data_IF_572566042114
#
_entry.id   IF_572566042114
#
_cell.length_a   1.000
_cell.length_b   1.000
_cell.length_c   1.000
_cell.angle_alpha   90.00
_cell.angle_beta   90.00
_cell.angle_gamma   90.00
#
_symmetry.space_group_name_H-M   'P 1'
#
loop_
_entity.id
_entity.type
_entity.pdbx_description
1 polymer ?
#
# COMPACT_ATOMS: atom_id res chain seq x y z
N UNK A 1 8.29 -19.74 -12.86
CA UNK A 1 7.71 -18.92 -12.03
C UNK A 1 6.79 -17.44 -12.60
N UNK A 2 6.29 -16.59 -12.13
CA UNK A 2 6.11 -15.50 -13.21
C UNK A 2 7.19 -14.38 -13.11
N UNK A 3 7.72 -13.43 -13.67
CA UNK A 3 8.95 -12.67 -13.67
C UNK A 3 8.08 -11.95 -12.85
N UNK A 4 7.07 -11.13 -13.11
CA UNK A 4 6.78 -10.06 -12.09
C UNK A 4 6.12 -10.32 -11.25
N UNK A 5 6.09 -10.20 -9.86
CA UNK A 5 4.86 -10.66 -8.47
C UNK A 5 4.63 -9.06 -8.40
N UNK A 6 3.15 -9.06 -8.55
CA UNK A 6 2.18 -8.09 -7.81
C UNK A 6 1.59 -8.19 -6.29
N UNK A 7 1.71 -7.10 -5.30
CA UNK A 7 1.11 -8.09 -4.34
C UNK A 7 0.00 -6.57 -3.75
N UNK A 8 -1.20 -7.14 -3.76
CA UNK A 8 -2.29 -6.03 -3.44
C UNK A 8 -2.18 -5.18 -1.88
N UNK A 9 -3.25 -4.35 -2.00
CA UNK A 9 -2.96 -3.58 -0.78
C UNK A 9 -4.54 -4.16 -0.09
N UNK A 10 -4.62 -4.01 0.72
CA UNK A 10 -6.00 -3.78 1.35
C UNK A 10 -7.91 -3.86 0.93
N UNK A 11 -8.61 -4.16 1.33
CA UNK A 11 -10.33 -4.69 1.06
C UNK A 11 -10.23 -5.40 -0.44
N UNK A 12 -9.86 -6.65 -0.17
CA UNK A 12 -9.43 -7.61 -1.20
C UNK A 12 -9.66 -8.81 -0.79
N UNK A 13 -10.42 -8.62 0.50
CA UNK A 13 -10.89 -9.90 1.19
C UNK A 13 -12.38 -10.78 0.59
N UNK A 14 -12.64 -10.70 -0.02
CA UNK A 14 -13.93 -11.52 -0.73
C UNK A 14 -13.12 -11.59 -2.74
N UNK A 15 -12.07 -11.47 -2.58
CA UNK A 15 -11.55 -11.91 -4.01
C UNK A 15 -10.70 -12.90 -4.30
N UNK A 16 -9.88 -13.31 -5.25
CA UNK A 16 -8.92 -14.19 -5.48
C UNK A 16 -8.00 -13.89 -6.23
N UNK A 17 -6.43 -14.66 -6.20
CA UNK A 17 -5.61 -14.36 -6.70
C UNK A 17 -5.55 -14.14 -8.75
N UNK A 18 -6.57 -15.04 -8.87
CA UNK A 18 -6.60 -15.04 -10.29
C UNK A 18 -7.70 -13.75 -10.74
N UNK A 19 -8.64 -13.01 -10.02
CA UNK A 19 -9.45 -12.22 -9.79
C UNK A 19 -8.75 -11.21 -10.30
N UNK A 20 -7.70 -10.87 -9.50
CA UNK A 20 -6.47 -9.27 -9.29
C UNK A 20 -5.89 -9.59 -10.05
N UNK A 21 -4.82 -10.54 -10.17
CA UNK A 21 -4.18 -11.14 -11.70
C UNK A 21 -4.63 -10.40 -12.63
N UNK A 22 -6.17 -11.02 -13.14
CA UNK A 22 -7.21 -10.84 -14.38
C UNK A 22 -6.94 -9.09 -14.58
N UNK A 23 -7.27 -8.40 -13.22
CA UNK A 23 -7.65 -7.10 -13.23
C UNK A 23 -6.59 -6.03 -13.42
N UNK A 24 -5.38 -6.23 -12.70
CA UNK A 24 -4.26 -5.47 -12.76
C UNK A 24 -3.29 -5.88 -14.13
N UNK A 25 -3.43 -6.99 -15.03
CA UNK A 25 -2.64 -7.18 -16.08
C UNK A 25 -2.78 -6.38 -16.97
N UNK A 26 -4.15 -6.00 -17.55
CA UNK A 26 -4.27 -5.19 -18.67
C UNK A 26 -3.63 -3.76 -18.46
N UNK A 27 -3.83 -3.36 -16.81
CA UNK A 27 -2.83 -1.87 -16.47
C UNK A 27 -1.70 -1.87 -16.53
N UNK A 28 -0.75 -3.13 -16.16
CA UNK A 28 0.03 -3.01 -16.32
C UNK A 28 1.02 -3.33 -17.39
N UNK A 29 0.26 -4.05 -18.23
CA UNK A 29 0.46 -3.86 -19.86
C UNK A 29 0.55 -2.45 -20.28
N UNK A 30 -0.80 -1.50 -20.07
CA UNK A 30 -0.91 -0.17 -20.96
C UNK A 30 0.77 0.19 -20.62
N UNK A 31 1.26 0.50 -19.19
CA UNK A 31 2.46 0.68 -18.97
C UNK A 31 3.65 0.85 -19.21
N UNK A 32 3.95 -0.71 -19.24
CA UNK A 32 5.01 -0.90 -19.79
C UNK A 32 4.98 -0.94 -21.98
N UNK A 33 3.86 -0.69 -22.26
CA UNK A 33 3.60 -0.42 -23.38
C UNK A 33 4.23 1.16 -23.69
N UNK A 34 3.29 2.16 -22.65
CA UNK A 34 3.86 3.49 -22.41
C UNK A 34 5.31 3.59 -22.58
N UNK A 35 5.87 2.72 -20.96
CA UNK A 35 7.46 2.41 -21.16
C UNK A 35 8.38 1.46 -22.71
N UNK A 36 7.50 1.52 -23.60
CA UNK A 36 8.06 1.03 -24.85
C UNK A 36 8.82 -1.28 -24.58
N UNK A 37 7.95 -1.23 -23.90
CA UNK A 37 8.05 -2.84 -23.67
C UNK A 37 6.86 -3.36 -23.73
N UNK A 38 6.96 -4.55 -23.81
CA UNK A 38 5.80 -5.83 -23.83
C UNK A 38 5.71 -6.97 -22.68
N UNK A 39 5.21 -7.91 -22.38
CA UNK A 39 5.04 -8.90 -21.94
C UNK A 39 5.10 -9.88 -22.65
N UNK A 40 6.10 -10.92 -22.58
CA UNK A 40 6.32 -11.83 -23.76
C UNK A 40 5.08 -12.88 -23.31
N UNK A 41 4.79 -13.04 -22.02
CA UNK A 41 3.17 -13.80 -21.62
C UNK A 41 2.45 -13.28 -20.55
N UNK A 42 1.35 -13.08 -20.90
CA UNK A 42 0.13 -13.16 -19.65
C UNK A 42 0.67 -13.57 -18.61
N UNK A 43 1.23 -15.20 -18.44
CA UNK A 43 2.09 -15.85 -17.00
C UNK A 43 3.07 -15.08 -16.54
N UNK A 44 3.77 -14.18 -17.09
CA UNK A 44 4.84 -13.87 -16.49
C UNK A 44 4.30 -12.28 -15.45
N UNK A 45 2.67 -12.39 -15.65
CA UNK A 45 2.49 -11.76 -14.07
C UNK A 45 1.72 -12.35 -13.62
N UNK A 46 1.61 -12.29 -11.85
CA UNK A 46 1.13 -12.91 -11.40
C UNK A 46 0.74 -12.09 -9.81
N UNK A 47 -0.44 -11.93 -9.04
CA UNK A 47 -0.74 -11.42 -8.08
C UNK A 47 -0.65 -12.43 -6.80
N UNK A 48 0.26 -12.27 -5.47
CA UNK A 48 0.39 -12.74 -4.30
C UNK A 48 -1.02 -12.07 -3.30
N UNK A 49 -1.78 -13.40 -3.61
CA UNK A 49 -3.08 -12.81 -2.41
C UNK A 49 -3.05 -13.30 -1.26
N UNK A 50 -3.49 -12.25 -0.26
CA UNK A 50 -3.55 -12.79 1.06
C UNK A 50 -5.33 -12.23 1.58
N UNK A 51 -5.81 -11.62 0.34
CA UNK A 51 -6.86 -10.63 1.35
C UNK A 51 -7.72 -12.05 1.65
N UNK A 52 -8.04 -13.38 1.59
CA UNK A 52 -8.72 -14.51 2.15
C UNK A 52 -8.97 -14.40 3.97
N UNK A 53 -7.25 -14.07 4.16
CA UNK A 53 -6.97 -13.91 5.41
C UNK A 53 -7.31 -13.32 6.41
N UNK A 54 -8.03 -12.12 5.90
CA UNK A 54 -8.96 -11.28 6.12
C UNK A 54 -10.27 -11.41 6.34
N UNK A 55 -10.69 -12.82 5.80
CA UNK A 55 -12.38 -13.05 5.89
C UNK A 55 -13.02 -12.82 7.50
N UNK A 56 -13.86 -12.37 7.50
CA UNK A 56 -14.38 -12.45 9.10
C UNK A 56 -14.95 -13.82 9.15
N UNK A 57 -15.75 -13.49 10.29
CA UNK A 57 -16.44 -15.27 10.78
C UNK A 57 -17.57 -15.48 10.08
N UNK A 58 -17.54 -16.91 9.59
CA UNK A 58 -18.36 -17.23 8.14
C UNK A 58 -19.95 -17.30 8.84
N UNK A 59 -20.03 -17.11 10.29
CA UNK A 59 -21.12 -16.89 10.56
C UNK A 59 -21.63 -15.38 10.79
N UNK A 60 -20.76 -14.58 10.74
CA UNK A 60 -21.55 -13.34 10.19
C UNK A 60 -22.64 -12.60 9.16
N UNK A 61 -23.01 -12.06 9.22
CA UNK A 61 -23.91 -11.66 8.55
C UNK A 61 -23.28 -9.86 7.28
N UNK A 62 -22.64 -10.28 6.51
CA UNK A 62 -22.14 -9.02 5.83
C UNK A 62 -21.01 -8.57 6.07
N UNK A 63 -20.43 -7.44 5.75
CA UNK A 63 -18.86 -6.28 6.27
C UNK A 63 -19.73 -6.79 7.73
N UNK A 64 -18.18 -6.78 8.61
CA UNK A 64 -18.68 -6.68 10.09
C UNK A 64 -19.39 -5.40 9.92
N UNK A 65 -19.95 -5.07 11.31
CA UNK A 65 -20.59 -3.87 11.12
C UNK A 65 -20.25 -2.87 12.68
N UNK A 66 -19.23 -2.02 11.20
CA UNK A 66 -18.29 -1.58 12.30
C UNK A 66 -18.93 0.14 12.45
N UNK A 67 -18.56 0.35 13.22
CA UNK A 67 -18.72 1.96 14.25
C UNK A 67 -18.14 2.76 14.63
N UNK A 68 -17.90 4.02 14.72
CA UNK A 68 -16.99 4.63 15.55
C UNK A 68 -16.68 4.05 16.82
N UNK A 69 -16.89 3.52 17.25
CA UNK A 69 -16.56 2.64 18.91
C UNK A 69 -15.66 1.41 18.42
N UNK A 70 -15.83 1.11 17.16
CA UNK A 70 -14.52 -0.46 16.91
C UNK A 70 -13.38 0.39 16.62
N UNK A 71 -13.32 1.93 16.97
CA UNK A 71 -11.89 2.48 16.94
C UNK A 71 -11.32 2.75 18.30
N UNK A 72 -10.59 1.40 18.84
CA UNK A 72 -10.65 1.51 20.46
C UNK A 72 -9.62 1.48 20.57
N UNK A 73 -8.27 1.82 19.50
CA UNK A 73 -6.98 1.47 20.29
C UNK A 73 -6.70 3.24 19.72
N UNK A 74 -5.57 3.57 20.35
CA UNK A 74 -5.04 5.41 20.11
C UNK A 74 -4.18 5.43 18.89
N UNK A 75 -3.51 4.11 18.56
CA UNK A 75 -2.94 3.98 16.88
C UNK A 75 -4.10 4.47 15.93
N UNK A 76 -4.92 3.32 16.08
CA UNK A 76 -6.14 3.40 15.12
C UNK A 76 -6.53 5.07 14.88
N UNK A 77 -6.44 5.59 15.93
CA UNK A 77 -7.30 7.33 15.78
C UNK A 77 -6.14 7.99 15.70
N UNK A 78 -5.03 8.15 15.57
CA UNK A 78 -3.64 8.69 15.07
C UNK A 78 -2.93 8.69 13.79
N UNK A 79 -3.46 7.13 12.92
CA UNK A 79 -4.22 6.79 11.85
C UNK A 79 -4.74 7.16 11.01
N UNK A 80 -5.85 7.33 11.64
CA UNK A 80 -7.14 8.01 10.85
C UNK A 80 -7.23 9.41 10.61
N UNK A 81 -6.61 10.18 11.95
CA UNK A 81 -6.18 11.31 11.91
C UNK A 81 -5.47 12.01 10.91
N UNK A 82 -4.42 11.18 10.59
CA UNK A 82 -3.18 11.52 9.59
C UNK A 82 -3.35 11.46 8.36
N UNK A 83 -4.71 10.77 8.07
CA UNK A 83 -5.45 10.13 6.87
C UNK A 83 -6.53 11.68 6.63
N UNK A 84 -7.44 11.92 7.61
CA UNK A 84 -7.80 13.14 7.39
C UNK A 84 -7.18 14.45 7.06
N UNK A 85 -6.14 14.72 8.14
CA UNK A 85 -5.17 15.88 7.99
C UNK A 85 -4.69 16.45 6.23
N UNK A 86 -4.44 15.00 5.74
CA UNK A 86 -3.84 14.93 4.36
C UNK A 86 -4.90 15.44 3.26
N UNK A 87 -6.02 14.93 3.95
CA UNK A 87 -7.06 14.66 3.04
C UNK A 87 -7.26 16.72 2.67
N UNK A 88 -7.46 17.42 3.92
CA UNK A 88 -7.67 18.36 4.42
C UNK A 88 -6.27 19.36 3.53
N UNK A 89 -5.36 18.64 3.60
CA UNK A 89 -4.43 19.78 2.60
C UNK A 89 -4.56 19.41 1.74
N UNK A 90 -5.25 18.54 0.88
CA UNK A 90 -5.03 17.87 -0.82
C UNK A 90 -6.02 18.68 -1.37
N UNK A 91 -6.81 18.85 -0.27
CA UNK A 91 -8.70 19.49 -1.28
C UNK A 91 -8.35 20.78 -0.87
N UNK A 92 -7.69 21.38 0.08
CA UNK A 92 -8.13 23.23 0.43
C UNK A 92 -6.84 23.56 -0.02
N UNK A 93 -5.64 23.35 -0.48
CA UNK A 93 -4.45 23.61 -1.16
C UNK A 93 -3.41 24.90 -0.36
N UNK A 94 -3.75 25.29 0.68
CA UNK A 94 -3.29 25.83 1.95
C UNK A 94 -2.44 25.68 2.67
N UNK A 95 -1.38 26.29 3.55
CA UNK A 95 -0.80 25.52 4.88
C UNK A 95 -1.53 26.13 6.02
N UNK A 96 -3.24 25.77 6.27
CA UNK A 96 -3.18 26.28 8.00
C UNK A 96 -3.64 25.68 8.36
N UNK A 97 -3.18 24.13 8.52
CA UNK A 97 -3.03 23.24 9.79
C UNK A 97 -3.11 23.97 11.26
N UNK A 98 -3.96 25.08 11.17
CA UNK A 98 -3.57 25.34 12.38
C UNK A 98 -4.82 25.95 13.06
N UNK A 99 -5.50 24.98 14.26
CA UNK A 99 -6.11 25.18 15.51
C UNK A 99 -6.97 23.55 15.82
N UNK A 100 -6.18 22.90 16.19
CA UNK A 100 -6.92 21.75 17.08
C UNK A 100 -6.32 22.28 18.61
N UNK A 101 -6.67 23.42 18.74
CA UNK A 101 -6.46 23.57 20.40
C UNK A 101 -7.85 23.07 20.60
N UNK A 102 -7.74 21.80 21.56
CA UNK A 102 -8.75 21.80 22.95
C UNK A 102 -10.67 21.35 22.50
N UNK A 103 -10.65 20.39 22.12
CA UNK A 103 -11.34 19.60 22.06
C UNK A 103 -12.02 18.40 22.74
N UNK A 104 -12.31 18.08 24.02
CA UNK A 104 -12.09 16.98 24.62
C UNK A 104 -12.98 15.29 24.69
N UNK A 105 -14.01 15.39 23.94
CA UNK A 105 -14.70 15.06 22.92
C UNK A 105 -14.39 13.78 21.60
N UNK A 106 -13.34 12.61 22.19
CA UNK A 106 -12.54 12.16 21.14
C UNK A 106 -14.01 11.14 19.98
N UNK A 107 -14.97 10.94 20.62
CA UNK A 107 -15.88 10.16 19.49
C UNK A 107 -16.53 11.32 18.40
N UNK A 108 -16.75 12.49 18.59
CA UNK A 108 -16.73 13.40 17.84
C UNK A 108 -15.63 14.23 16.64
N UNK A 109 -14.58 13.79 16.76
CA UNK A 109 -13.19 13.89 16.01
C UNK A 109 -12.99 12.57 15.31
N UNK A 110 -13.06 11.64 15.59
CA UNK A 110 -13.17 10.66 15.10
C UNK A 110 -14.40 10.51 13.84
N UNK A 111 -15.23 10.74 14.08
CA UNK A 111 -16.75 11.07 13.61
C UNK A 111 -16.44 11.46 12.14
N UNK A 112 -16.14 12.88 12.52
CA UNK A 112 -15.70 13.93 11.34
C UNK A 112 -14.94 13.28 10.53
N UNK A 113 -13.43 12.95 11.16
CA UNK A 113 -12.99 12.55 10.52
C UNK A 113 -12.99 10.95 9.33
N UNK A 114 -14.42 10.59 9.38
CA UNK A 114 -14.56 9.58 9.29
C UNK A 114 -15.37 9.91 7.87
N UNK A 115 -16.24 10.46 8.40
CA UNK A 115 -17.44 11.18 7.13
C UNK A 115 -16.43 12.19 6.16
N UNK A 116 -15.58 13.55 6.24
CA UNK A 116 -14.93 13.78 5.34
C UNK A 116 -14.03 13.01 4.51
N UNK A 117 -13.49 11.70 5.14
CA UNK A 117 -12.52 10.80 4.55
C UNK A 117 -13.91 10.21 3.46
N UNK A 118 -14.72 9.64 4.19
CA UNK A 118 -16.13 9.00 3.31
C UNK A 118 -16.37 9.71 2.08
N UNK A 119 -16.26 11.07 2.42
CA UNK A 119 -16.70 12.36 1.48
C UNK A 119 -15.91 12.64 0.28
N UNK A 120 -14.68 12.43 0.59
CA UNK A 120 -13.44 12.96 -0.31
C UNK A 120 -13.49 12.25 -1.28
N UNK A 121 -13.46 13.43 -2.19
CA UNK A 121 -12.70 13.05 -3.78
C UNK A 121 -11.76 11.60 -4.06
N UNK A 122 -11.45 11.39 -2.69
CA UNK A 122 -10.00 10.24 -3.23
C UNK A 122 -10.54 9.24 -2.70
N UNK A 123 -10.76 9.29 -1.67
CA UNK A 123 -11.76 8.23 -1.25
C UNK A 123 -12.79 7.45 -2.46
N UNK A 124 -13.81 8.75 -2.81
CA UNK A 124 -14.66 8.25 -3.58
C UNK A 124 -15.97 7.90 -2.97
N UNK A 125 -16.35 8.34 -1.90
CA UNK A 125 -17.74 8.18 -2.15
C UNK A 125 -17.62 6.92 -1.01
N UNK A 126 -16.65 6.15 0.14
CA UNK A 126 -16.70 4.70 0.53
C UNK A 126 -17.19 5.01 1.77
N UNK A 127 -17.90 4.11 1.91
CA UNK A 127 -18.57 4.27 3.31
C UNK A 127 -17.99 4.05 4.81
N UNK A 128 -18.48 5.01 5.98
CA UNK A 128 -17.40 5.01 6.57
C UNK A 128 -16.95 3.99 7.56
N UNK A 129 -17.78 2.65 7.70
CA UNK A 129 -17.64 1.15 8.15
C UNK A 129 -16.36 0.58 6.84
N UNK A 130 -15.54 1.21 5.29
CA UNK A 130 -14.92 0.41 4.92
C UNK A 130 -13.55 0.84 5.68
N UNK A 131 -13.94 2.52 5.76
CA UNK A 131 -12.65 3.08 6.35
C UNK A 131 -11.73 2.79 7.27
N UNK A 132 -13.12 1.96 8.63
CA UNK A 132 -12.88 1.41 9.55
C UNK A 132 -12.17 0.10 9.07
N UNK A 133 -12.75 -0.67 8.45
CA UNK A 133 -12.15 -2.11 8.11
C UNK A 133 -10.39 -2.08 7.72
N UNK A 134 -10.63 -0.54 6.77
CA UNK A 134 -9.00 -0.66 6.27
C UNK A 134 -7.88 -0.31 7.33
N UNK A 135 -8.58 0.50 8.53
CA UNK A 135 -7.76 1.02 9.44
C UNK A 135 -7.71 -0.52 10.34
N UNK A 136 -8.39 -1.98 10.11
CA UNK A 136 -8.21 -2.90 11.66
C UNK A 136 -7.40 -3.92 10.54
N UNK A 137 -7.54 -3.60 8.75
CA UNK A 137 -6.06 -4.59 8.38
C UNK A 137 -4.91 -4.23 8.27
N UNK A 138 -4.87 -2.89 8.52
CA UNK A 138 -3.23 -2.59 8.48
C UNK A 138 -2.75 -2.49 10.12
N UNK A 139 -3.54 -2.50 10.82
CA UNK A 139 -3.56 -2.93 12.12
C UNK A 139 -3.28 -3.72 12.72
N UNK A 140 -3.73 -4.99 12.28
CA UNK A 140 -4.22 -6.44 11.93
C UNK A 140 -2.50 -6.80 11.68
N UNK A 141 -1.98 -6.40 10.52
CA UNK A 141 -0.79 -6.97 9.80
C UNK A 141 -0.07 -6.87 10.58
N UNK A 142 0.15 -4.91 11.68
CA UNK A 142 1.44 -4.41 11.61
C UNK A 142 1.39 -5.32 13.42
N UNK A 143 0.08 -5.69 14.06
CA UNK A 143 0.44 -6.19 15.38
C UNK A 143 0.09 -7.19 15.58
N UNK A 144 -0.84 -8.38 14.73
CA UNK A 144 -0.62 -9.39 14.81
C UNK A 144 0.24 -10.54 14.54
N UNK A 145 1.61 -10.91 15.20
CA UNK A 145 2.42 -11.41 14.28
C UNK A 145 1.97 -12.77 13.48
N UNK A 146 1.17 -13.77 14.11
CA UNK A 146 0.51 -15.07 13.36
C UNK A 146 0.14 -14.53 11.69
N UNK A 147 -0.83 -13.65 12.05
CA UNK A 147 -1.50 -12.89 10.70
C UNK A 147 -0.81 -12.25 9.78
N UNK A 148 0.74 -11.74 10.26
CA UNK A 148 1.60 -11.36 9.65
C UNK A 148 2.30 -12.26 8.66
N UNK A 149 2.43 -12.82 9.38
CA UNK A 149 3.50 -14.31 8.85
C UNK A 149 2.57 -15.36 8.04
N UNK A 150 1.41 -15.24 8.01
CA UNK A 150 0.46 -16.23 6.88
C UNK A 150 0.66 -15.44 5.92
N UNK A 151 0.36 -13.33 6.13
CA UNK A 151 0.27 -12.68 4.88
C UNK A 151 1.97 -12.85 4.04
N UNK A 152 2.64 -13.06 5.03
CA UNK A 152 3.99 -12.92 4.78
C UNK A 152 4.38 -14.64 3.67
N UNK A 153 3.67 -15.25 4.17
CA UNK A 153 3.74 -16.86 3.54
C UNK A 153 3.17 -17.11 2.05
N UNK A 154 2.16 -15.93 1.67
CA UNK A 154 1.31 -15.66 0.59
C UNK A 154 2.46 -15.47 -0.54
N UNK A 155 2.84 -14.52 -0.19
CA UNK A 155 4.38 -13.59 -1.15
C UNK A 155 5.32 -14.54 -1.65
N UNK A 156 5.51 -15.25 -0.51
CA UNK A 156 7.19 -16.29 -0.42
C UNK A 156 6.44 -17.32 -1.44
N UNK A 157 4.88 -18.00 -1.47
CA UNK A 157 5.15 -19.04 -1.97
C UNK A 157 4.93 -18.34 -4.00
N UNK A 158 4.88 -17.47 -4.00
CA UNK A 158 4.54 -16.73 -5.33
C UNK A 158 6.18 -16.20 -6.36
N UNK A 159 7.43 -15.88 -5.12
CA UNK A 159 8.35 -15.50 -5.90
C UNK A 159 9.50 -17.06 -6.03
N UNK A 160 9.88 -16.90 -7.17
CA UNK A 160 10.77 -18.08 -7.51
C UNK A 160 11.88 -17.80 -8.63
N UNK A 161 12.75 -18.96 -8.69
CA UNK A 161 14.12 -18.51 -9.66
C UNK A 161 14.00 -17.39 -10.86
N UNK A 162 13.30 -17.50 -11.39
CA UNK A 162 12.50 -16.16 -12.67
C UNK A 162 12.18 -15.13 -11.95
N UNK A 163 11.57 -14.90 -11.01
CA UNK A 163 10.81 -14.10 -10.31
C UNK A 163 12.22 -12.59 -10.52
N UNK A 164 11.80 -11.38 -11.17
CA UNK A 164 13.07 -10.46 -11.23
C UNK A 164 12.35 -9.06 -10.61
N UNK A 165 10.92 -8.75 -10.28
CA UNK A 165 10.25 -7.59 -10.33
C UNK A 165 9.27 -7.60 -9.08
N UNK A 166 9.25 -7.28 -8.14
CA UNK A 166 7.63 -7.24 -7.20
C UNK A 166 7.43 -5.81 -6.80
N UNK A 167 5.96 -5.60 -7.43
CA UNK A 167 4.94 -4.25 -7.70
C UNK A 167 4.50 -4.79 -6.63
N UNK A 168 4.08 -3.23 -5.15
CA UNK A 168 3.81 -3.83 -4.19
C UNK A 168 2.85 -2.41 -3.68
N UNK A 169 1.63 -2.53 -3.65
CA UNK A 169 0.82 -1.38 -3.52
C UNK A 169 -0.05 -1.38 -2.09
N UNK A 170 -0.22 -0.14 -1.64
CA UNK A 170 -0.53 0.35 -0.44
C UNK A 170 -0.34 -0.65 0.60
N UNK A 171 -1.15 -1.13 1.81
CA UNK A 171 -0.59 -1.99 2.66
C UNK A 171 0.48 -3.62 2.31
N UNK A 172 0.45 -3.72 0.56
CA UNK A 172 1.20 -4.74 -0.16
C UNK A 172 2.61 -4.06 0.14
N UNK A 173 3.27 -3.15 -0.21
CA UNK A 173 4.42 -2.45 0.29
C UNK A 173 5.03 -2.61 0.91
N UNK A 174 4.51 -2.69 2.75
CA UNK A 174 4.58 -2.96 4.15
C UNK A 174 5.21 -4.43 3.73
N UNK A 175 4.12 -5.12 3.39
CA UNK A 175 4.43 -6.74 3.06
C UNK A 175 5.52 -6.75 2.75
N UNK A 176 5.76 -6.80 1.41
CA UNK A 176 6.56 -6.95 0.48
C UNK A 176 8.10 -6.53 1.39
N UNK A 177 8.07 -5.08 1.46
CA UNK A 177 9.20 -4.36 2.48
C UNK A 177 10.14 -5.60 3.57
N UNK A 178 9.02 -5.55 4.47
CA UNK A 178 8.92 -7.10 5.76
C UNK A 178 9.93 -7.90 4.86
N UNK A 179 9.28 -8.97 4.02
CA UNK A 179 9.46 -10.09 3.40
C UNK A 179 10.93 -9.90 2.86
N UNK A 180 11.37 -9.21 1.58
CA UNK A 180 12.44 -8.69 1.10
C UNK A 180 13.37 -8.84 2.36
N UNK A 181 13.29 -7.90 3.02
CA UNK A 181 14.29 -7.97 4.09
C UNK A 181 14.94 -9.13 4.98
N UNK A 182 13.63 -10.18 5.06
CA UNK A 182 13.56 -11.53 5.57
C UNK A 182 14.54 -12.74 4.62
N UNK A 183 14.61 -12.01 3.36
CA UNK A 183 14.86 -12.62 2.20
C UNK A 183 15.88 -12.21 1.20
N UNK A 184 17.00 -11.88 1.53
CA UNK A 184 18.73 -11.54 1.03
C UNK A 184 18.69 -12.17 -0.40
N UNK A 185 18.75 -13.32 -0.36
CA UNK A 185 19.29 -14.68 -1.17
C UNK A 185 17.93 -14.59 -2.70
N UNK A 186 16.99 -13.89 -2.48
CA UNK A 186 16.03 -14.05 -3.38
C UNK A 186 16.51 -12.80 -4.66
N UNK A 187 15.99 -13.29 -5.77
CA UNK A 187 16.77 -13.05 -7.26
C UNK A 187 15.44 -11.89 -7.58
N UNK A 188 15.09 -10.99 -7.06
CA UNK A 188 14.91 -9.56 -6.91
C UNK A 188 15.32 -8.47 -7.78
N UNK A 189 15.52 -8.03 -8.66
CA UNK A 189 16.15 -6.90 -9.38
C UNK A 189 15.36 -5.75 -9.10
N UNK A 190 14.39 -5.70 -9.18
CA UNK A 190 13.78 -4.40 -8.86
C UNK A 190 12.16 -4.58 -7.98
N UNK A 191 12.45 -3.36 -6.94
CA UNK A 191 11.28 -3.14 -6.12
C UNK A 191 10.69 -1.91 -6.35
N UNK A 192 9.38 -2.08 -6.67
CA UNK A 192 8.06 -0.89 -6.82
C UNK A 192 7.15 -0.99 -5.90
N UNK A 193 7.44 0.08 -5.31
CA UNK A 193 5.92 0.62 -4.30
C UNK A 193 5.04 1.55 -4.91
N UNK A 194 4.13 1.28 -4.75
CA UNK A 194 2.68 2.10 -5.27
C UNK A 194 1.52 3.20 -4.30
N UNK A 195 1.44 3.82 -3.98
CA UNK A 195 0.79 4.69 -2.89
C UNK A 195 0.88 3.75 -1.89
N UNK A 196 2.96 3.54 -1.46
CA UNK A 196 3.16 3.27 -0.13
C UNK A 196 2.69 3.89 0.90
N UNK A 197 2.19 3.87 2.08
CA UNK A 197 1.96 4.08 3.42
C UNK A 197 3.50 3.68 4.40
N UNK A 198 4.25 3.33 3.71
CA UNK A 198 5.72 3.35 4.51
C UNK A 198 6.47 4.07 5.04
N UNK A 199 6.14 5.55 4.50
CA UNK A 199 7.09 6.67 5.37
C UNK A 199 6.24 6.82 6.03
N UNK A 200 4.63 6.90 6.48
CA UNK A 200 4.14 7.43 7.68
C UNK A 200 5.08 7.16 8.96
N UNK A 201 5.43 7.97 9.57
CA UNK A 201 6.25 8.20 11.00
C UNK A 201 5.62 8.08 12.34
N UNK A 202 6.16 7.00 12.75
CA UNK A 202 5.21 7.14 14.46
C UNK A 202 4.53 5.43 14.04
N UNK A 203 3.34 5.79 13.23
CA UNK A 203 2.62 4.94 13.10
C UNK A 203 2.58 3.75 12.35
N UNK A 204 3.78 3.64 11.26
CA UNK A 204 3.97 2.69 10.62
C UNK A 204 5.81 2.35 9.90
N UNK A 205 6.30 3.26 9.63
CA UNK A 205 7.70 2.97 9.63
C UNK A 205 8.69 3.08 10.79
N UNK A 206 8.23 3.78 12.02
CA UNK A 206 8.59 3.24 13.02
C UNK A 206 8.76 1.59 13.89
N UNK A 207 7.51 1.05 13.00
CA UNK A 207 6.72 -0.49 13.49
C UNK A 207 7.20 -1.56 12.36
N UNK A 208 8.09 -1.13 11.05
CA UNK A 208 8.71 -2.18 10.63
C UNK A 208 9.82 -2.84 11.13
N UNK A 209 9.71 -4.06 10.46
CA UNK A 209 10.43 -5.35 10.67
C UNK A 209 11.48 -5.65 9.64
N UNK A 210 12.93 -5.07 9.59
CA UNK A 210 13.01 -5.21 10.86
C UNK A 210 12.88 -3.72 11.18
N UNK A 211 13.11 -3.32 12.41
CA UNK A 211 12.77 -2.06 12.88
C UNK A 211 13.85 -1.13 12.58
N UNK A 212 13.64 0.50 12.24
CA UNK A 212 14.54 1.55 11.51
C UNK A 212 15.61 1.65 12.86
N UNK A 213 17.20 2.02 12.41
CA UNK A 213 18.00 2.18 13.39
C UNK A 213 18.49 3.51 12.50
N UNK A 214 18.55 4.01 13.30
CA UNK A 214 18.83 5.54 13.67
C UNK A 214 18.35 6.23 12.59
N UNK A 215 16.74 6.43 12.64
CA UNK A 215 15.88 6.73 12.20
C UNK A 215 15.68 6.42 10.41
N UNK A 216 16.72 5.42 10.14
CA UNK A 216 16.53 4.72 8.55
C UNK A 216 16.17 3.19 8.80
N UNK A 217 15.68 2.88 7.90
CA UNK A 217 14.98 1.24 7.75
C UNK A 217 15.63 1.17 6.42
N UNK A 218 16.23 -0.02 6.94
CA UNK A 218 17.21 -0.71 6.04
C UNK A 218 17.03 -0.76 4.50
N UNK A 219 17.60 -1.39 3.74
CA UNK A 219 17.89 -1.42 2.31
C UNK A 219 16.47 -2.48 2.03
N UNK A 220 15.68 -3.29 1.38
CA UNK A 220 15.15 -4.41 1.10
C UNK A 220 15.53 -5.43 0.59
N UNK A 221 16.67 -6.54 1.14
CA UNK A 221 17.62 -7.84 0.89
C UNK A 221 18.35 -7.43 -0.23
N UNK A 222 18.79 -7.52 -1.37
CA UNK A 222 19.58 -7.40 -2.34
C UNK A 222 19.28 -6.94 -3.73
N UNK A 223 17.80 -6.36 -3.68
CA UNK A 223 17.36 -5.33 -4.84
C UNK A 223 18.60 -4.60 -5.11
N UNK A 224 18.35 -4.39 -6.81
CA UNK A 224 19.50 -3.58 -7.54
C UNK A 224 18.66 -1.60 -7.45
N UNK A 225 17.49 -2.23 -7.64
CA UNK A 225 16.60 -0.72 -7.49
C UNK A 225 15.87 -0.80 -6.95
N UNK A 226 14.93 0.42 -6.06
CA UNK A 226 13.84 0.44 -5.55
C UNK A 226 13.14 1.74 -6.04
N UNK A 227 12.09 1.73 -6.83
CA UNK A 227 11.22 3.16 -7.35
C UNK A 227 10.33 3.00 -6.55
N UNK A 228 9.74 3.98 -6.00
CA UNK A 228 8.58 4.50 -5.08
C UNK A 228 8.07 5.45 -6.38
N UNK A 229 6.40 5.17 -6.37
CA UNK A 229 5.63 5.91 -7.14
C UNK A 229 3.97 6.09 -6.27
N UNK A 230 4.30 7.73 -6.37
CA UNK A 230 3.27 8.09 -5.51
C UNK A 230 2.32 9.54 -6.08
N UNK A 231 0.77 9.48 -5.62
CA UNK A 231 0.13 10.81 -6.08
C UNK A 231 0.12 11.35 -4.98
N UNK A 232 0.42 12.98 -5.66
CA UNK A 232 0.34 13.86 -4.09
C UNK A 232 -0.77 14.07 -3.74
N UNK A 233 -2.31 13.73 -4.56
CA UNK A 233 -3.49 13.57 -3.85
C UNK A 233 -3.69 12.02 -3.07
N UNK A 234 -2.71 11.20 -3.07
CA UNK A 234 -2.98 9.79 -2.63
C UNK A 234 -3.19 9.59 -0.94
N UNK A 235 -4.48 10.25 -0.42
CA UNK A 235 -3.96 10.13 1.21
C UNK A 235 -3.73 9.27 2.22
N UNK A 236 -3.65 7.83 1.51
CA UNK A 236 -2.75 6.86 2.20
C UNK A 236 -1.22 6.84 2.27
N UNK A 237 -0.56 7.16 1.06
CA UNK A 237 0.36 7.75 0.85
C UNK A 237 1.12 8.99 1.19
N UNK A 238 0.82 9.31 2.46
CA UNK A 238 1.15 9.97 3.20
C UNK A 238 2.53 11.18 2.86
N UNK A 239 3.82 10.38 3.03
CA UNK A 239 4.61 10.71 2.49
C UNK A 239 5.07 9.73 0.77
N UNK A 240 5.38 11.11 0.42
CA UNK A 240 5.64 11.07 -1.28
C UNK A 240 7.17 10.54 -1.71
N UNK A 241 7.61 10.77 -0.82
CA UNK A 241 9.15 10.67 -0.79
C UNK A 241 9.65 9.37 0.10
N UNK A 242 9.73 8.76 -0.47
CA UNK A 242 10.61 7.12 0.53
C UNK A 242 12.05 7.42 0.67
N UNK A 243 13.00 8.19 -0.33
CA UNK A 243 14.26 8.48 -0.01
C UNK A 243 15.06 8.45 1.08
N UNK A 244 14.76 9.65 1.73
CA UNK A 244 15.43 10.00 3.04
C UNK A 244 15.02 9.22 4.20
N UNK A 245 14.10 8.35 4.06
CA UNK A 245 14.09 7.47 5.22
C UNK A 245 14.23 6.24 5.63
N UNK A 246 15.10 5.72 4.35
CA UNK A 246 15.49 4.45 3.98
C UNK A 246 17.11 4.27 3.37
N UNK A 247 18.14 3.26 3.87
CA UNK A 247 19.34 3.24 3.37
C UNK A 247 19.17 3.14 1.84
N UNK A 248 20.28 3.56 1.58
CA UNK A 248 20.85 3.66 0.20
C UNK A 248 20.06 4.56 -1.02
N UNK A 249 19.27 4.31 -1.86
CA UNK A 249 18.94 5.70 -2.99
C UNK A 249 17.57 5.10 -3.66
N UNK A 250 16.01 5.95 -3.62
CA UNK A 250 15.47 5.12 -3.98
C UNK A 250 15.04 6.25 -4.64
N UNK A 251 14.36 5.45 -5.82
CA UNK A 251 13.58 6.77 -7.29
C UNK A 251 12.39 7.30 -6.70
N UNK A 252 12.65 8.25 -6.12
CA UNK A 252 10.88 8.65 -5.99
C UNK A 252 10.28 9.30 -6.81
N UNK A 253 8.93 8.64 -7.69
CA UNK A 253 8.70 9.30 -8.67
C UNK A 253 7.13 9.61 -8.38
N UNK A 254 6.14 11.03 -8.97
CA UNK A 254 5.65 11.44 -8.74
C UNK A 254 4.19 10.80 -10.08
N UNK A 255 3.23 11.19 -10.00
CA UNK A 255 2.18 10.35 -10.83
C UNK A 255 0.24 11.42 -10.63
N UNK A 256 0.07 11.64 -11.25
CA UNK A 256 -1.22 11.70 -11.28
C UNK A 256 -2.41 10.99 -11.81
N UNK A 257 -2.92 10.47 -10.61
CA UNK A 257 -4.27 9.17 -11.13
C UNK A 257 -5.55 9.97 -11.07
N UNK A 258 -5.61 11.11 -10.86
CA UNK A 258 -6.99 11.74 -10.75
C UNK A 258 -8.12 11.70 -9.56
N UNK A 259 -9.45 11.52 -9.15
CA UNK A 259 -9.91 11.27 -8.81
C UNK A 259 -9.65 10.17 -7.80
N UNK A 260 -9.49 8.97 -8.39
CA UNK A 260 -9.05 7.66 -8.13
C UNK A 260 -7.37 7.40 -7.63
N UNK A 261 -7.04 8.49 -6.89
CA UNK A 261 -5.66 8.68 -6.09
C UNK A 261 -4.58 7.49 -5.85
N UNK A 262 -5.77 6.81 -5.26
CA UNK A 262 -5.13 5.49 -4.46
C UNK A 262 -5.44 3.80 -5.32
N UNK A 263 -5.94 4.01 -6.39
CA UNK A 263 -6.09 3.28 -7.35
C UNK A 263 -5.03 2.62 -7.77
N UNK A 264 -4.79 0.99 -7.85
CA UNK A 264 -3.42 0.42 -7.98
C UNK A 264 -3.47 0.40 -9.48
N UNK A 265 -4.37 0.64 -10.45
CA UNK A 265 -4.83 0.00 -11.70
C UNK A 265 -4.15 1.95 -12.53
N UNK A 266 -4.90 2.47 -11.82
CA UNK A 266 -4.00 3.99 -12.25
C UNK A 266 -2.45 4.31 -12.24
N UNK A 267 -2.17 3.47 -11.00
CA UNK A 267 -0.67 3.92 -11.00
C UNK A 267 -0.30 3.00 -12.10
N UNK A 268 -0.70 1.70 -12.15
CA UNK A 268 -0.30 0.44 -13.29
C UNK A 268 -0.35 1.19 -14.62
N UNK A 269 -1.01 1.85 -14.87
CA UNK A 269 -0.98 2.84 -16.18
C UNK A 269 -0.38 3.91 -16.91
N UNK A 270 0.77 4.11 -15.45
CA UNK A 270 1.55 5.11 -15.59
C UNK A 270 3.26 4.95 -16.16
N UNK A 271 3.80 5.95 -17.26
CA UNK A 271 4.95 5.03 -17.46
C UNK A 271 5.72 4.94 -16.64
N UNK A 272 5.95 6.06 -15.70
CA UNK A 272 6.98 6.22 -14.23
C UNK A 272 6.76 4.17 -13.90
N UNK A 273 5.77 3.86 -13.78
CA UNK A 273 5.84 2.27 -13.67
C UNK A 273 5.72 1.45 -14.58
N UNK A 274 5.83 1.41 -15.59
CA UNK A 274 6.07 0.85 -17.07
C UNK A 274 7.68 0.77 -16.53
N UNK A 275 8.38 1.53 -16.52
CA UNK A 275 10.00 1.78 -16.69
C UNK A 275 10.34 1.28 -15.94
N UNK A 276 9.46 1.25 -14.73
CA UNK A 276 10.43 0.49 -13.50
C UNK A 276 10.50 -0.85 -13.79
N UNK A 277 9.19 -1.13 -13.85
CA UNK A 277 9.27 -2.64 -13.99
C UNK A 277 10.05 -3.14 -14.80
N UNK A 278 10.19 -2.37 -16.35
CA UNK A 278 11.05 -2.79 -17.60
C UNK A 278 12.50 -2.75 -16.80
N UNK A 279 13.02 -1.82 -16.36
CA UNK A 279 14.39 -1.87 -15.62
C UNK A 279 14.64 -3.43 -15.54
N UNK A 280 13.47 -4.18 -14.45
CA UNK A 280 14.00 -5.29 -14.13
C UNK A 280 14.14 -6.66 -14.77
N UNK A 281 13.44 -6.40 -15.94
CA UNK A 281 13.31 -7.28 -16.98
C UNK A 281 14.39 -7.47 -18.29
N UNK A 282 15.38 -6.06 -18.22
CA UNK A 282 16.27 -6.60 -19.06
C UNK A 282 17.76 -7.32 -18.46
N UNK A 283 17.94 -8.02 -19.30
CA UNK A 283 19.21 -8.91 -18.36
C UNK A 283 20.60 -8.10 -17.99
#
# INVERSE_FOLDING_TARGET
MAKIVGVHGIAQEFRGSHTISAEWLPSLKDGLKLAGTELESDTDFRCAFYGDIFRGNPKAIGIPNYDVNDIDSDWEKELLQSWWQETERVENNHPNADSLSREKSTPKIIQRALSGLSESRFFGSIAEKLVISYLKQVGSYLHDRKLKQQIQERVIECIGEDTRVLVAHSLGSIVCYETLCQHPEWPIKVFVTLGSPLGIRQLIFDRLQPSPRNNLGCWPGNVERWVNIADDGDVVALTKELNPLFEGTIEDKLVYNGCEAHDAKRYLTAVETGEAIRSGLID
#
